data_IF_037247797066
#
_entry.id   IF_037247797066
#
_cell.length_a   1.000
_cell.length_b   1.000
_cell.length_c   1.000
_cell.angle_alpha   90.00
_cell.angle_beta   90.00
_cell.angle_gamma   90.00
#
_symmetry.space_group_name_H-M   'P 1'
#
loop_
_entity.id
_entity.type
_entity.pdbx_description
1 polymer ?
#
# COMPACT_ATOMS: atom_id res chain seq x y z
N UNK A 1 -65.30 11.18 -40.30
CA UNK A 1 -63.73 11.60 -40.58
C UNK A 1 -63.32 11.46 -38.83
N UNK A 2 -62.82 9.79 -38.52
CA UNK A 2 -62.20 9.19 -37.25
C UNK A 2 -60.49 9.83 -37.49
N UNK A 3 -60.34 10.30 -36.47
CA UNK A 3 -58.80 10.70 -36.33
C UNK A 3 -58.29 9.77 -35.10
N UNK A 4 -56.91 9.04 -35.81
CA UNK A 4 -56.33 8.02 -34.93
C UNK A 4 -55.34 8.70 -33.92
N UNK A 5 -55.05 8.28 -32.80
CA UNK A 5 -54.29 8.76 -31.60
C UNK A 5 -53.22 7.71 -31.65
N UNK A 6 -52.34 7.77 -32.36
CA UNK A 6 -51.25 6.88 -31.25
C UNK A 6 -50.14 7.13 -30.01
N UNK A 7 -50.19 6.33 -29.33
CA UNK A 7 -49.65 6.87 -28.18
C UNK A 7 -48.28 6.72 -28.24
N UNK A 8 -47.53 7.43 -28.01
CA UNK A 8 -45.86 7.72 -27.98
C UNK A 8 -45.52 7.01 -26.69
N UNK A 9 -44.64 5.72 -27.16
CA UNK A 9 -43.82 5.08 -26.28
C UNK A 9 -42.58 5.75 -25.64
N UNK A 10 -42.32 6.02 -23.61
CA UNK A 10 -41.07 6.94 -23.09
C UNK A 10 -40.50 5.81 -23.42
N UNK A 11 -39.38 5.62 -23.88
CA UNK A 11 -38.26 5.28 -23.70
C UNK A 11 -37.37 5.58 -22.50
N UNK A 12 -37.51 5.29 -21.59
CA UNK A 12 -36.47 6.09 -20.32
C UNK A 12 -35.22 5.03 -20.39
N UNK A 13 -34.24 5.25 -21.06
CA UNK A 13 -32.82 4.79 -20.90
C UNK A 13 -32.49 4.71 -19.60
N UNK A 14 -31.77 4.18 -18.71
CA UNK A 14 -31.06 3.93 -17.97
C UNK A 14 -29.70 4.23 -18.14
N UNK A 15 -28.63 4.95 -17.42
CA UNK A 15 -27.35 4.85 -17.89
C UNK A 15 -26.48 3.90 -17.18
N UNK A 16 -25.83 3.04 -18.15
CA UNK A 16 -25.43 1.99 -17.72
C UNK A 16 -24.23 2.48 -16.90
N UNK A 17 -24.52 1.86 -15.47
CA UNK A 17 -23.59 1.69 -14.77
C UNK A 17 -22.56 0.81 -15.08
N UNK A 18 -21.99 1.06 -15.93
CA UNK A 18 -20.25 0.25 -15.50
C UNK A 18 -20.02 -0.22 -14.46
N UNK A 19 -20.16 -1.45 -14.04
CA UNK A 19 -19.37 -2.33 -13.46
C UNK A 19 -17.91 -2.19 -12.76
N UNK A 20 -17.17 -2.19 -11.89
CA UNK A 20 -16.13 -2.11 -11.34
C UNK A 20 -15.54 -3.13 -11.97
N UNK A 21 -14.84 -2.79 -13.40
CA UNK A 21 -14.24 -3.53 -14.37
C UNK A 21 -12.84 -4.33 -13.53
N UNK A 22 -13.32 -5.67 -13.56
CA UNK A 22 -11.93 -6.64 -13.09
C UNK A 22 -10.07 -5.95 -13.27
N UNK A 23 -9.88 -5.81 -12.39
CA UNK A 23 -8.82 -5.10 -12.38
C UNK A 23 -8.19 -6.39 -12.61
N UNK A 24 -7.90 -7.05 -13.56
CA UNK A 24 -5.89 -7.71 -13.70
C UNK A 24 -4.97 -6.97 -13.30
N UNK A 25 -4.33 -7.52 -12.77
CA UNK A 25 -2.41 -7.25 -12.18
C UNK A 25 -2.01 -7.27 -13.65
N UNK A 26 -1.25 -5.88 -14.14
CA UNK A 26 -0.75 -6.13 -15.11
C UNK A 26 0.57 -7.47 -15.23
N UNK A 27 0.46 -8.02 -16.65
CA UNK A 27 1.31 -9.10 -16.50
C UNK A 27 2.99 -8.63 -16.55
N UNK A 28 4.20 -9.45 -15.85
CA UNK A 28 5.15 -9.23 -16.19
C UNK A 28 5.77 -8.52 -17.72
N UNK A 29 5.11 -8.58 -18.89
CA UNK A 29 5.76 -8.45 -19.77
C UNK A 29 5.00 -6.73 -19.88
N UNK A 30 3.78 -6.48 -19.66
CA UNK A 30 3.48 -5.25 -19.94
C UNK A 30 4.30 -4.24 -18.50
N UNK A 31 4.16 -4.47 -17.98
CA UNK A 31 5.18 -4.42 -16.71
C UNK A 31 6.66 -3.67 -17.24
N UNK A 32 7.43 -4.98 -18.14
CA UNK A 32 8.50 -4.75 -18.95
C UNK A 32 8.67 -3.61 -19.79
N UNK A 33 7.65 -3.34 -20.77
CA UNK A 33 7.19 -2.72 -21.78
C UNK A 33 7.09 -0.92 -21.12
N UNK A 34 5.97 -0.86 -19.57
CA UNK A 34 5.94 0.91 -19.17
C UNK A 34 6.83 0.88 -18.79
N UNK A 35 7.75 -0.09 -17.98
CA UNK A 35 8.83 0.68 -17.51
C UNK A 35 10.22 1.78 -17.52
N UNK A 36 10.52 1.29 -18.64
CA UNK A 36 11.52 2.20 -19.57
C UNK A 36 10.70 3.65 -19.43
N UNK A 37 9.58 3.46 -20.03
CA UNK A 37 8.63 4.80 -20.33
C UNK A 37 8.74 5.91 -19.30
N UNK A 38 7.76 5.26 -17.80
CA UNK A 38 7.67 5.88 -16.98
C UNK A 38 9.37 6.65 -16.16
N UNK A 39 10.31 5.83 -16.25
CA UNK A 39 12.03 6.24 -15.72
C UNK A 39 12.06 7.35 -16.95
N UNK A 40 11.84 7.45 -18.15
CA UNK A 40 11.85 8.14 -18.95
C UNK A 40 11.26 9.26 -18.95
N UNK A 41 9.80 9.59 -18.40
CA UNK A 41 8.94 10.49 -18.26
C UNK A 41 9.67 11.37 -16.56
N UNK A 42 9.48 10.68 -15.82
CA UNK A 42 10.09 11.00 -14.51
C UNK A 42 11.29 11.39 -14.68
N UNK A 43 12.21 11.02 -14.77
CA UNK A 43 13.83 11.99 -15.08
C UNK A 43 13.25 13.14 -16.05
N UNK A 44 12.20 13.09 -17.01
CA UNK A 44 12.18 14.37 -17.51
C UNK A 44 11.54 15.69 -16.78
N UNK A 45 10.76 15.11 -15.82
CA UNK A 45 10.17 15.66 -14.93
C UNK A 45 11.11 16.72 -14.35
N UNK A 46 11.64 16.08 -13.61
CA UNK A 46 12.74 16.19 -12.63
C UNK A 46 13.57 17.53 -13.27
N UNK A 47 13.83 17.31 -14.62
CA UNK A 47 14.77 18.18 -15.13
C UNK A 47 14.31 19.45 -15.57
N UNK A 48 12.81 19.18 -16.29
CA UNK A 48 11.81 20.38 -16.25
C UNK A 48 11.44 21.21 -15.56
N UNK A 49 11.03 20.39 -14.31
CA UNK A 49 10.98 21.46 -13.08
C UNK A 49 11.94 21.91 -11.98
N UNK A 50 13.33 22.03 -12.66
CA UNK A 50 14.18 22.80 -12.63
C UNK A 50 15.38 21.66 -11.19
N UNK A 51 14.52 20.92 -10.84
CA UNK A 51 15.37 19.99 -9.50
C UNK A 51 16.72 19.81 -9.53
N UNK A 52 17.26 19.60 -10.28
CA UNK A 52 18.75 19.76 -10.74
C UNK A 52 19.04 20.67 -10.95
N UNK A 53 18.28 21.64 -10.89
CA UNK A 53 19.44 23.39 -10.76
C UNK A 53 19.86 23.74 -9.05
N UNK A 54 20.89 24.71 -9.12
CA UNK A 54 21.91 25.01 -7.99
C UNK A 54 21.11 26.22 -7.45
N UNK A 55 19.95 26.04 -8.07
CA UNK A 55 19.02 27.16 -7.50
C UNK A 55 17.33 27.33 -8.11
N UNK A 56 16.60 27.51 -6.50
CA UNK A 56 15.08 27.49 -6.71
C UNK A 56 14.20 28.55 -7.62
N UNK A 57 14.06 28.73 -8.87
CA UNK A 57 14.24 29.76 -9.57
C UNK A 57 14.76 31.07 -9.53
N UNK A 58 14.18 31.76 -8.74
CA UNK A 58 15.07 33.53 -8.89
C UNK A 58 15.19 33.52 -7.55
N UNK A 59 15.01 32.40 -6.31
CA UNK A 59 15.29 32.57 -4.82
C UNK A 59 16.76 32.52 -4.57
N UNK A 60 17.31 33.25 -3.68
CA UNK A 60 18.90 32.41 -3.22
C UNK A 60 19.03 30.97 -2.20
N UNK A 61 18.20 29.95 -2.63
CA UNK A 61 17.92 28.72 -2.13
C UNK A 61 18.30 27.63 -3.52
N UNK A 62 19.14 26.19 -2.74
CA UNK A 62 19.15 25.10 -3.37
C UNK A 62 17.17 24.68 -3.39
N UNK A 63 16.94 23.40 -4.35
CA UNK A 63 16.12 22.83 -3.95
C UNK A 63 16.22 22.03 -2.72
N UNK A 64 17.21 21.61 -1.99
CA UNK A 64 16.88 20.99 -0.77
C UNK A 64 17.00 22.10 0.12
N UNK A 65 17.50 23.26 0.09
CA UNK A 65 17.05 24.33 1.11
C UNK A 65 15.93 24.58 1.21
N UNK A 66 14.85 24.94 -0.13
CA UNK A 66 13.66 25.22 -0.41
C UNK A 66 12.46 24.14 0.51
N UNK A 67 13.46 22.98 0.01
CA UNK A 67 12.42 21.89 0.67
C UNK A 67 12.24 21.60 1.86
N UNK A 68 13.68 21.87 2.48
CA UNK A 68 13.39 22.14 4.07
C UNK A 68 12.89 23.13 4.56
N UNK A 69 12.75 24.29 3.72
CA UNK A 69 11.85 25.48 4.82
C UNK A 69 10.30 25.35 4.26
N UNK A 70 10.09 24.17 3.40
CA UNK A 70 8.41 23.73 3.24
C UNK A 70 8.17 22.98 4.53
N UNK A 71 8.83 22.42 4.53
CA UNK A 71 8.65 21.28 5.82
C UNK A 71 8.80 21.59 7.59
N UNK A 72 9.78 22.80 7.18
CA UNK A 72 10.02 23.48 8.85
C UNK A 72 8.91 24.38 8.96
N UNK A 73 8.20 25.23 7.76
CA UNK A 73 6.97 25.61 7.88
C UNK A 73 5.49 25.05 8.04
N UNK A 74 5.51 23.54 8.00
CA UNK A 74 4.38 22.89 8.93
C UNK A 74 4.63 22.63 10.15
N UNK A 75 5.22 22.14 10.61
CA UNK A 75 6.05 22.04 11.58
C UNK A 75 7.52 22.47 12.34
N UNK A 76 8.19 22.09 13.40
CA UNK A 76 9.42 22.23 13.99
C UNK A 76 9.53 20.90 13.67
N UNK A 77 11.17 20.44 13.29
CA UNK A 77 11.63 19.02 13.33
C UNK A 77 13.20 18.94 13.80
N UNK A 78 13.53 17.95 13.89
CA UNK A 78 14.57 17.59 14.09
C UNK A 78 15.55 17.32 12.45
N UNK A 79 16.70 17.28 12.45
CA UNK A 79 17.93 17.12 11.42
C UNK A 79 17.43 15.39 11.12
N UNK A 80 16.96 14.78 11.93
CA UNK A 80 16.58 12.84 11.65
C UNK A 80 15.35 13.36 10.78
N UNK A 81 14.54 14.02 11.47
CA UNK A 81 13.05 13.84 10.52
C UNK A 81 13.10 14.53 9.73
N UNK A 82 14.17 15.64 9.40
CA UNK A 82 13.60 16.10 8.09
C UNK A 82 14.74 15.40 6.86
N UNK A 83 15.76 14.81 7.42
CA UNK A 83 16.56 13.55 6.58
C UNK A 83 15.76 12.44 6.01
N UNK A 84 14.88 12.10 7.25
CA UNK A 84 13.45 11.31 6.67
C UNK A 84 12.60 11.89 5.82
N UNK A 85 12.12 12.82 5.82
CA UNK A 85 10.95 13.43 5.14
C UNK A 85 11.69 14.00 3.84
N UNK A 86 12.93 14.32 3.44
CA UNK A 86 13.30 14.72 2.14
C UNK A 86 14.24 13.61 1.38
N UNK A 87 13.82 12.04 2.30
CA UNK A 87 14.82 11.23 2.02
C UNK A 87 16.67 11.31 1.31
N UNK A 88 17.05 12.09 2.27
CA UNK A 88 18.45 12.54 1.90
C UNK A 88 19.33 12.12 3.52
N UNK A 89 20.17 12.04 2.95
CA UNK A 89 21.24 12.07 4.18
C UNK A 89 21.18 12.63 5.35
N UNK A 90 22.21 12.23 6.53
CA UNK A 90 21.77 13.37 7.78
C UNK A 90 22.57 14.11 7.46
N UNK A 91 23.57 14.41 6.73
CA UNK A 91 24.86 15.58 6.47
C UNK A 91 24.29 16.38 5.81
N UNK A 92 23.61 15.50 4.57
CA UNK A 92 23.27 16.63 3.85
C UNK A 92 21.82 17.35 4.14
N UNK A 93 20.89 16.95 5.16
CA UNK A 93 19.75 17.34 5.67
C UNK A 93 20.57 18.49 6.87
N UNK A 94 21.66 17.87 7.49
CA UNK A 94 22.54 19.38 8.60
C UNK A 94 23.02 20.36 7.63
N UNK A 95 23.78 20.09 6.20
CA UNK A 95 24.23 21.46 5.69
C UNK A 95 23.14 22.54 5.29
N UNK A 96 21.92 22.10 4.85
CA UNK A 96 20.98 22.67 4.86
C UNK A 96 20.43 23.30 5.55
N UNK A 97 19.98 22.88 6.86
CA UNK A 97 20.50 23.58 7.95
C UNK A 97 20.58 24.62 8.50
N UNK A 98 22.32 24.21 8.46
CA UNK A 98 23.23 24.55 8.56
C UNK A 98 23.23 26.36 8.19
N UNK A 99 23.05 26.46 6.51
CA UNK A 99 23.07 27.26 5.39
C UNK A 99 21.50 28.55 5.34
N UNK A 100 20.41 27.34 5.96
CA UNK A 100 19.23 28.32 6.21
C UNK A 100 19.53 29.02 7.78
N UNK A 101 20.18 28.61 8.79
CA UNK A 101 20.58 29.53 9.98
C UNK A 101 21.31 30.44 9.62
N UNK A 102 22.40 30.18 9.02
CA UNK A 102 23.93 31.09 8.97
C UNK A 102 22.84 32.32 7.64
N UNK A 103 22.04 32.24 6.89
CA UNK A 103 20.72 33.33 6.53
C UNK A 103 19.78 33.56 6.77
N UNK A 104 19.99 32.88 8.38
CA UNK A 104 18.57 33.56 9.48
C UNK A 104 17.45 33.49 9.41
N UNK A 105 17.18 32.45 8.29
CA UNK A 105 16.12 31.98 7.82
C UNK A 105 15.64 31.01 8.84
N UNK A 106 16.46 30.34 9.46
CA UNK A 106 15.59 29.46 10.59
C UNK A 106 16.80 29.44 11.75
N UNK A 107 16.00 28.62 13.31
CA UNK A 107 17.26 28.88 14.39
C UNK A 107 16.66 27.38 14.88
N UNK A 108 17.75 27.12 15.58
CA UNK A 108 17.75 25.68 16.46
C UNK A 108 17.52 26.55 18.14
N UNK A 109 16.78 25.36 18.71
CA UNK A 109 16.53 25.28 19.93
C UNK A 109 16.69 23.85 20.53
N UNK A 110 17.23 23.24 21.84
CA UNK A 110 17.01 22.34 22.62
C UNK A 110 15.56 21.77 22.51
N UNK A 111 15.34 20.41 22.07
CA UNK A 111 14.55 19.84 22.41
C UNK A 111 13.84 19.29 23.86
N UNK A 112 12.54 20.13 24.06
CA UNK A 112 11.89 20.02 25.03
C UNK A 112 12.36 18.82 26.19
N UNK A 113 11.64 17.68 24.98
CA UNK A 113 11.38 16.57 25.28
C UNK A 113 13.25 15.31 25.20
N UNK A 114 14.18 15.92 24.82
CA UNK A 114 15.42 15.18 24.55
C UNK A 114 16.38 16.22 24.24
N UNK A 115 16.80 16.79 25.60
CA UNK A 115 17.83 18.06 25.36
C UNK A 115 19.05 17.51 24.41
N UNK A 116 19.56 16.52 24.16
CA UNK A 116 20.31 15.87 23.02
C UNK A 116 20.02 16.11 21.62
N UNK A 117 18.94 16.40 21.05
CA UNK A 117 18.39 16.74 20.14
C UNK A 117 18.16 18.30 19.70
N UNK A 118 18.43 18.65 18.22
CA UNK A 118 18.32 19.65 18.59
C UNK A 118 16.73 19.84 17.35
N UNK A 119 15.87 20.62 17.74
CA UNK A 119 15.19 21.28 17.28
C UNK A 119 14.79 22.02 16.13
N UNK A 120 14.82 22.53 14.87
CA UNK A 120 14.78 23.25 14.45
C UNK A 120 13.75 23.80 13.59
N UNK A 121 13.15 25.10 13.22
CA UNK A 121 12.06 26.03 13.61
C UNK A 121 12.63 27.09 12.31
N UNK A 122 11.42 27.48 11.48
CA UNK A 122 11.42 29.19 10.92
C UNK A 122 11.82 30.75 11.90
N UNK A 123 12.49 31.34 11.44
CA UNK A 123 12.08 32.58 11.88
C UNK A 123 11.34 33.46 11.16
N UNK A 124 10.90 34.49 11.62
CA UNK A 124 10.01 35.52 10.99
C UNK A 124 10.52 36.20 9.33
N UNK A 125 11.49 36.15 9.27
CA UNK A 125 12.41 36.01 8.19
C UNK A 125 11.99 34.65 6.84
N UNK A 126 12.41 33.65 7.68
CA UNK A 126 12.02 32.16 7.56
C UNK A 126 10.82 31.93 6.60
N UNK A 127 9.99 32.69 7.42
CA UNK A 127 8.58 32.50 6.67
C UNK A 127 7.90 33.44 5.46
N UNK A 128 8.74 34.83 5.78
CA UNK A 128 8.50 35.62 4.59
C UNK A 128 9.22 34.73 3.57
N UNK A 129 10.26 34.72 3.56
CA UNK A 129 10.91 33.37 2.38
C UNK A 129 10.05 32.18 1.99
N UNK A 130 9.61 31.22 3.31
CA UNK A 130 8.54 30.51 2.65
C UNK A 130 7.45 31.02 1.91
N UNK A 131 6.43 31.86 2.05
CA UNK A 131 5.67 32.62 1.49
C UNK A 131 6.09 33.49 0.21
N UNK A 132 7.02 33.87 -0.36
CA UNK A 132 7.57 34.08 -1.68
C UNK A 132 8.15 32.77 -2.26
N UNK A 133 8.53 31.46 -1.68
CA UNK A 133 8.45 30.60 -2.43
C UNK A 133 7.47 29.97 -2.60
N UNK A 134 6.25 29.93 -2.17
CA UNK A 134 4.76 29.55 -2.09
C UNK A 134 4.27 30.35 -3.59
N UNK A 135 4.15 31.99 -3.60
CA UNK A 135 3.61 31.99 -4.60
C UNK A 135 4.80 32.30 -5.83
N UNK A 136 5.99 31.99 -5.73
CA UNK A 136 6.51 31.76 -7.07
C UNK A 136 6.32 30.18 -7.69
N UNK A 137 6.27 29.21 -6.91
CA UNK A 137 5.52 27.96 -6.97
C UNK A 137 4.05 27.98 -7.66
N UNK A 138 3.23 29.03 -7.16
CA UNK A 138 1.79 28.67 -7.56
C UNK A 138 2.23 29.36 -8.96
N UNK A 139 2.72 30.84 -9.16
CA UNK A 139 2.52 31.34 -10.55
C UNK A 139 3.23 30.03 -11.65
N UNK A 140 4.37 29.23 -11.41
CA UNK A 140 4.78 28.66 -11.81
C UNK A 140 3.92 27.18 -12.11
N UNK A 141 2.85 26.98 -11.36
CA UNK A 141 2.19 25.74 -11.50
C UNK A 141 0.97 26.37 -12.28
N UNK A 142 0.08 27.64 -11.88
CA UNK A 142 -0.71 28.58 -12.55
C UNK A 142 -0.37 28.34 -13.85
N UNK A 143 0.47 29.04 -14.57
CA UNK A 143 0.90 28.69 -16.01
C UNK A 143 1.44 27.43 -16.83
N UNK A 144 1.83 26.36 -15.42
CA UNK A 144 1.30 25.10 -16.60
C UNK A 144 -0.23 24.25 -16.86
N UNK A 145 -1.03 25.03 -15.80
CA UNK A 145 -2.30 24.04 -15.58
C UNK A 145 -3.05 24.85 -16.19
N UNK A 146 -2.73 26.08 -16.87
CA UNK A 146 -3.39 26.79 -18.02
C UNK A 146 -3.22 26.26 -19.99
N UNK A 147 -2.10 24.66 -19.44
CA UNK A 147 -2.23 24.53 -20.94
C UNK A 147 -2.80 23.34 -21.22
N UNK A 148 -3.58 22.90 -19.72
CA UNK A 148 -4.10 21.71 -19.62
C UNK A 148 -5.55 21.80 -19.77
N UNK A 149 -6.60 21.19 -20.62
CA UNK A 149 -7.90 21.07 -20.44
C UNK A 149 -8.55 20.83 -18.74
N UNK A 150 -9.42 21.04 -18.28
CA UNK A 150 -9.73 20.61 -16.87
C UNK A 150 -9.79 19.60 -16.54
N UNK A 151 -10.28 18.68 -17.60
CA UNK A 151 -10.68 16.70 -17.84
C UNK A 151 -8.82 16.26 -17.37
N UNK A 152 -7.93 17.01 -18.27
CA UNK A 152 -6.70 16.48 -17.91
C UNK A 152 -6.04 16.81 -16.49
N UNK A 153 -6.34 18.14 -16.20
CA UNK A 153 -5.67 18.78 -14.91
C UNK A 153 -6.79 17.42 -13.59
N UNK A 154 -7.49 16.94 -13.85
CA UNK A 154 -8.00 15.93 -13.16
C UNK A 154 -7.50 14.76 -13.10
N UNK A 155 -7.42 14.40 -14.43
CA UNK A 155 -6.67 12.80 -14.88
C UNK A 155 -4.85 12.75 -14.14
N UNK A 156 -4.54 14.43 -14.59
CA UNK A 156 -2.79 14.24 -13.74
C UNK A 156 -3.19 14.20 -12.36
N UNK A 157 -3.82 14.80 -11.87
CA UNK A 157 -4.02 14.80 -10.48
C UNK A 157 -4.23 13.48 -9.58
N UNK A 158 -5.34 12.57 -10.13
CA UNK A 158 -5.60 11.27 -9.50
C UNK A 158 -4.30 10.38 -9.91
N UNK A 159 -3.38 10.73 -11.31
CA UNK A 159 -2.32 10.05 -11.67
C UNK A 159 -1.20 10.42 -10.55
N UNK A 160 -1.04 11.29 -10.41
CA UNK A 160 0.28 11.73 -9.39
C UNK A 160 -0.06 10.91 -7.82
N UNK A 161 -1.29 10.79 -7.52
CA UNK A 161 -1.42 10.80 -6.05
C UNK A 161 -1.58 8.84 -6.17
N UNK A 162 -2.11 8.13 -7.29
CA UNK A 162 -1.73 6.87 -7.39
C UNK A 162 -0.36 6.80 -7.24
N UNK A 163 0.23 7.31 -8.64
CA UNK A 163 2.00 7.15 -9.01
C UNK A 163 2.55 7.40 -6.83
N UNK A 164 2.90 8.75 -6.26
CA UNK A 164 2.98 8.51 -5.27
C UNK A 164 2.66 7.77 -4.18
N UNK A 165 1.51 7.28 -4.18
CA UNK A 165 1.18 6.11 -3.38
C UNK A 165 1.87 4.87 -3.66
N UNK A 166 2.36 4.64 -5.02
CA UNK A 166 2.63 3.40 -5.32
C UNK A 166 4.22 3.50 -5.11
N UNK A 167 5.01 4.33 -4.99
CA UNK A 167 6.44 4.65 -4.96
C UNK A 167 6.48 5.11 -3.38
N UNK A 168 5.53 4.84 -2.06
CA UNK A 168 5.77 5.13 -1.00
C UNK A 168 5.40 3.76 -0.30
N UNK A 169 4.47 2.72 -1.35
CA UNK A 169 4.40 1.62 -0.61
C UNK A 169 5.83 0.78 -0.86
N UNK A 170 6.29 1.07 -2.34
CA UNK A 170 7.40 0.73 -2.26
C UNK A 170 8.69 0.29 -1.77
N UNK A 171 8.51 1.37 -1.45
CA UNK A 171 9.53 2.20 -0.30
C UNK A 171 9.61 1.41 1.38
N UNK A 172 8.28 1.38 1.63
CA UNK A 172 8.44 1.11 2.58
C UNK A 172 8.30 -0.23 2.93
N UNK A 173 8.13 -1.41 1.89
CA UNK A 173 8.41 -2.87 1.22
C UNK A 173 10.46 -2.86 1.08
N UNK A 174 10.92 -2.00 0.96
CA UNK A 174 12.18 -2.32 0.88
C UNK A 174 12.88 -3.22 1.94
N UNK A 175 13.84 -4.31 1.54
CA UNK A 175 14.15 -5.37 2.61
C UNK A 175 13.42 -6.63 3.50
N UNK A 176 12.12 -6.34 2.92
CA UNK A 176 11.02 -7.59 2.73
C UNK A 176 10.75 -8.46 1.73
N UNK A 177 11.29 -9.79 2.27
CA UNK A 177 10.95 -10.84 1.58
C UNK A 177 9.74 -11.48 1.48
N UNK A 178 9.31 -12.05 0.65
CA UNK A 178 8.37 -12.88 0.56
C UNK A 178 9.19 -14.31 -0.30
N UNK A 179 9.31 -15.20 0.40
CA UNK A 179 9.25 -16.55 -0.21
C UNK A 179 8.42 -18.07 0.02
N UNK A 180 8.24 -19.20 -0.55
CA UNK A 180 7.82 -20.25 0.23
C UNK A 180 8.72 -20.70 1.99
N UNK A 181 7.63 -21.43 2.09
CA UNK A 181 7.85 -21.60 3.75
C UNK A 181 8.70 -22.75 3.37
N UNK A 182 9.88 -23.21 4.65
CA UNK A 182 10.30 -24.14 4.78
C UNK A 182 10.25 -24.51 5.95
N UNK A 183 10.61 -26.33 6.54
CA UNK A 183 10.80 -26.85 7.53
C UNK A 183 11.29 -25.82 9.22
N UNK A 184 12.55 -25.12 8.58
CA UNK A 184 13.06 -24.30 9.45
C UNK A 184 12.17 -22.85 9.91
N UNK A 185 10.67 -22.72 9.23
CA UNK A 185 10.06 -21.36 9.72
C UNK A 185 8.94 -22.14 10.48
N UNK A 186 8.74 -23.32 10.61
CA UNK A 186 7.59 -23.71 11.13
C UNK A 186 7.36 -23.23 12.48
N UNK A 187 8.64 -23.34 13.39
CA UNK A 187 7.90 -22.66 15.17
C UNK A 187 8.27 -21.43 14.73
N UNK A 188 8.50 -20.83 13.87
CA UNK A 188 8.86 -19.08 13.72
C UNK A 188 7.21 -18.31 13.10
N UNK A 189 6.68 -19.50 12.18
CA UNK A 189 5.50 -19.16 11.75
C UNK A 189 4.01 -19.29 13.13
N UNK A 190 4.12 -20.42 13.62
CA UNK A 190 3.22 -20.82 14.57
C UNK A 190 3.44 -19.80 15.55
N UNK A 191 4.55 -19.01 16.25
CA UNK A 191 4.84 -17.88 17.40
C UNK A 191 4.00 -16.92 15.88
N UNK A 192 4.55 -16.72 14.85
CA UNK A 192 3.48 -15.28 14.66
C UNK A 192 2.03 -15.90 14.78
N UNK A 193 1.88 -16.87 13.82
CA UNK A 193 0.13 -16.74 14.10
C UNK A 193 -0.33 -16.61 15.45
N UNK A 194 0.03 -17.63 16.15
CA UNK A 194 -0.37 -17.42 17.65
C UNK A 194 -0.34 -15.73 18.55
N UNK A 195 0.73 -15.07 18.11
CA UNK A 195 0.48 -13.63 18.47
C UNK A 195 -0.80 -12.96 17.95
N UNK A 196 -1.00 -13.28 16.39
CA UNK A 196 -1.58 -12.22 15.83
C UNK A 196 -2.99 -12.96 16.11
N UNK A 197 -3.59 -14.19 16.65
CA UNK A 197 -4.46 -14.73 17.12
C UNK A 197 -4.61 -13.94 18.28
N UNK A 198 -3.76 -14.10 19.19
CA UNK A 198 -3.81 -13.59 20.69
C UNK A 198 -4.46 -11.89 20.59
N UNK A 199 -3.76 -10.68 19.48
CA UNK A 199 -4.42 -9.91 19.58
C UNK A 199 -5.88 -9.10 19.11
N UNK A 200 -6.31 -10.72 18.72
CA UNK A 200 -7.56 -10.07 18.05
C UNK A 200 -8.63 -10.97 18.74
N UNK A 201 -8.52 -11.57 19.89
CA UNK A 201 -8.70 -12.66 21.11
C UNK A 201 -9.24 -13.98 20.22
N UNK A 202 -8.62 -14.24 19.21
CA UNK A 202 -9.28 -15.33 18.53
C UNK A 202 -8.02 -16.81 19.37
N UNK A 203 -8.90 -17.16 20.09
CA UNK A 203 -8.28 -18.52 21.10
C UNK A 203 -8.61 -19.62 20.57
N UNK A 204 -7.99 -20.83 21.12
CA UNK A 204 -8.04 -22.22 20.52
C UNK A 204 -9.57 -22.97 21.33
N UNK A 205 -9.38 -22.08 22.13
CA UNK A 205 -11.23 -22.93 23.20
C UNK A 205 -11.75 -22.40 22.39
N UNK A 206 -12.67 -21.12 21.23
CA UNK A 206 -13.07 -20.94 20.23
C UNK A 206 -13.12 -21.34 19.13
N UNK A 207 -12.44 -22.59 18.48
CA UNK A 207 -12.22 -23.52 17.58
C UNK A 207 -11.95 -22.32 16.67
N UNK A 208 -11.21 -21.69 16.83
CA UNK A 208 -10.21 -20.54 15.40
C UNK A 208 -9.24 -21.68 14.99
N UNK A 209 -8.80 -21.21 13.69
CA UNK A 209 -7.10 -21.89 13.24
C UNK A 209 -6.28 -21.84 13.86
N UNK A 210 -5.87 -21.11 15.34
CA UNK A 210 -4.73 -21.10 15.76
C UNK A 210 -4.74 -22.74 16.97
N UNK A 211 -5.95 -23.22 16.65
CA UNK A 211 -6.19 -24.58 17.12
C UNK A 211 -5.51 -25.37 16.42
N UNK A 212 -5.17 -25.60 15.43
CA UNK A 212 -4.74 -26.65 14.41
C UNK A 212 -3.88 -27.09 14.96
N UNK A 213 -4.33 -28.13 15.61
CA UNK A 213 -2.61 -29.43 15.77
C UNK A 213 -1.65 -29.36 14.92
N UNK A 214 -1.71 -29.19 13.64
CA UNK A 214 -0.33 -29.07 12.67
C UNK A 214 0.05 -27.53 12.36
N UNK A 215 -0.21 -26.73 13.62
CA UNK A 215 0.51 -25.65 13.02
C UNK A 215 1.45 -25.31 13.55
N UNK A 216 2.47 -26.61 14.25
CA UNK A 216 3.86 -26.33 14.41
C UNK A 216 4.48 -27.48 13.12
N UNK A 217 3.47 -27.90 12.23
CA UNK A 217 4.49 -28.43 11.33
C UNK A 217 3.73 -28.03 9.57
N UNK A 218 3.30 -27.32 9.64
CA UNK A 218 2.86 -26.24 8.42
C UNK A 218 3.14 -26.48 6.92
N UNK A 219 4.96 -26.55 7.19
CA UNK A 219 5.37 -27.46 6.02
C UNK A 219 5.49 -28.56 5.55
N UNK A 220 4.98 -29.38 5.90
CA UNK A 220 4.40 -30.42 6.13
C UNK A 220 3.18 -30.47 5.12
N UNK A 221 2.28 -29.83 5.83
CA UNK A 221 0.55 -29.25 4.98
C UNK A 221 0.83 -28.48 3.63
N UNK A 222 1.66 -27.82 3.63
CA UNK A 222 1.64 -26.72 2.51
C UNK A 222 3.15 -27.70 1.67
N UNK A 223 3.69 -28.78 1.30
CA UNK A 223 4.53 -29.17 0.94
C UNK A 223 3.67 -30.55 -0.08
N UNK A 224 2.19 -30.51 -0.05
CA UNK A 224 1.35 -31.42 -0.54
C UNK A 224 1.18 -31.14 -1.90
N UNK A 225 0.70 -31.85 -2.58
CA UNK A 225 0.41 -31.18 -4.08
C UNK A 225 -0.98 -30.12 -4.00
N UNK A 226 -1.01 -29.40 -5.25
CA UNK A 226 -1.80 -28.25 -4.86
C UNK A 226 -1.65 -27.37 -3.79
N UNK A 227 -0.94 -27.37 -2.67
CA UNK A 227 -0.99 -26.33 -1.91
C UNK A 227 0.52 -25.66 -1.68
N UNK A 228 0.77 -24.74 -1.31
CA UNK A 228 1.76 -23.79 -1.30
C UNK A 228 1.49 -22.99 0.38
N UNK A 229 2.48 -22.66 0.59
CA UNK A 229 2.12 -21.54 1.94
C UNK A 229 3.82 -20.37 1.58
N UNK A 230 3.52 -18.92 1.67
CA UNK A 230 4.59 -18.10 1.97
C UNK A 230 4.72 -17.34 3.03
N UNK A 231 5.89 -17.32 3.52
CA UNK A 231 6.20 -16.40 4.40
C UNK A 231 6.99 -14.76 3.97
N UNK A 232 6.48 -13.90 4.80
CA UNK A 232 7.10 -12.64 4.67
C UNK A 232 7.70 -12.38 6.19
N UNK A 233 9.83 -12.53 5.37
CA UNK A 233 10.74 -11.67 5.92
C UNK A 233 11.43 -10.65 6.08
N UNK A 234 11.51 -9.72 7.04
CA UNK A 234 12.42 -8.91 6.72
C UNK A 234 13.52 -8.39 8.16
N UNK A 235 14.56 -8.56 7.70
CA UNK A 235 15.98 -8.47 8.95
C UNK A 235 16.30 -10.10 9.29
N UNK A 236 15.84 -10.71 8.05
CA UNK A 236 15.86 -11.96 9.12
C UNK A 236 15.05 -12.78 10.15
N UNK A 237 13.65 -11.74 10.15
CA UNK A 237 12.61 -11.85 10.85
C UNK A 237 11.35 -11.97 10.33
N UNK A 238 10.93 -13.78 10.48
CA UNK A 238 9.54 -14.02 10.20
C UNK A 238 8.69 -13.25 10.70
N UNK A 239 7.50 -12.27 10.17
CA UNK A 239 6.60 -11.79 10.91
C UNK A 239 5.26 -11.44 9.96
N UNK A 240 4.91 -12.69 9.14
CA UNK A 240 3.85 -12.93 8.58
C UNK A 240 4.12 -14.02 7.54
N UNK A 241 2.36 -14.46 6.87
CA UNK A 241 2.53 -15.43 5.94
C UNK A 241 0.88 -15.36 5.21
N UNK A 242 0.69 -16.50 4.47
CA UNK A 242 -0.45 -16.86 3.72
C UNK A 242 -0.30 -18.14 2.73
N UNK A 243 -1.00 -18.81 3.00
CA UNK A 243 -1.43 -20.36 2.32
C UNK A 243 -2.17 -20.88 1.39
N UNK A 244 -2.10 -21.17 0.39
CA UNK A 244 -3.34 -22.00 -0.38
C UNK A 244 -3.28 -23.68 -0.34
N UNK A 245 -4.29 -24.15 0.18
CA UNK A 245 -4.38 -25.57 0.11
C UNK A 245 -5.29 -26.16 -0.60
N UNK A 246 -5.86 -27.45 -1.19
CA UNK A 246 -7.09 -28.10 -1.44
C UNK A 246 -8.72 -27.80 -0.56
N UNK A 247 -9.43 -27.10 -0.26
CA UNK A 247 -10.61 -27.27 0.38
C UNK A 247 -11.03 -28.90 0.05
N UNK A 248 -11.06 -29.02 1.44
CA UNK A 248 -11.40 -30.90 1.73
C UNK A 248 -13.05 -31.07 1.46
N UNK A 249 -13.54 -31.87 0.77
CA UNK A 249 -15.03 -31.85 0.18
C UNK A 249 -15.58 -31.48 -0.94
N UNK A 250 -14.47 -30.64 -1.75
CA UNK A 250 -15.09 -29.68 -2.67
C UNK A 250 -13.61 -29.26 -4.03
N UNK A 251 -14.29 -30.47 -5.22
CA UNK A 251 -13.20 -30.70 -6.24
C UNK A 251 -12.97 -29.08 -6.91
N UNK A 252 -11.71 -29.15 -7.41
CA UNK A 252 -11.35 -27.57 -8.05
C UNK A 252 -11.49 -26.22 -7.22
N UNK A 253 -11.71 -26.55 -5.59
CA UNK A 253 -11.49 -25.14 -4.65
C UNK A 253 -10.63 -25.31 -3.90
N UNK A 254 -9.98 -24.21 -3.85
CA UNK A 254 -8.64 -24.31 -3.12
C UNK A 254 -9.57 -23.54 -1.74
N UNK A 255 -8.87 -23.28 -0.63
CA UNK A 255 -8.80 -22.69 0.27
C UNK A 255 -7.47 -21.76 0.53
N UNK A 256 -7.59 -20.51 0.89
CA UNK A 256 -6.85 -19.08 1.43
C UNK A 256 -7.06 -19.25 2.59
N UNK A 257 -5.13 -20.10 3.73
CA UNK A 257 -5.34 -19.71 4.83
C UNK A 257 -4.31 -19.36 5.64
N UNK A 258 -4.43 -19.16 7.00
CA UNK A 258 -3.77 -18.66 7.70
C UNK A 258 -2.82 -17.41 7.34
N UNK A 259 -3.72 -16.50 6.73
CA UNK A 259 -3.11 -15.19 6.23
C UNK A 259 -2.50 -14.22 7.83
N UNK A 260 -1.88 -14.17 8.23
CA UNK A 260 -1.59 -13.61 9.11
C UNK A 260 -0.30 -12.27 9.39
N UNK A 261 -0.63 -11.15 9.80
CA UNK A 261 0.71 -10.10 9.57
C UNK A 261 1.20 -9.51 11.15
N UNK A 262 2.03 -9.70 11.52
CA UNK A 262 2.72 -8.66 12.60
C UNK A 262 2.31 -6.95 12.39
N UNK A 263 2.30 -6.47 13.52
CA UNK A 263 1.75 -4.64 13.06
C UNK A 263 3.00 -4.22 12.41
N UNK A 264 3.92 -4.65 12.23
CA UNK A 264 5.08 -4.27 11.87
C UNK A 264 5.10 -4.20 9.95
N UNK A 265 4.02 -5.13 9.49
CA UNK A 265 3.94 -5.09 8.19
C UNK A 265 2.49 -4.78 7.85
N UNK A 266 2.05 -4.10 8.95
CA UNK A 266 -0.01 -3.71 8.18
C UNK A 266 0.37 -1.91 7.65
N UNK A 267 -0.92 -1.89 6.72
CA UNK A 267 -0.78 -0.52 6.23
C UNK A 267 0.59 -0.45 5.13
N UNK A 268 1.26 -1.43 4.73
CA UNK A 268 2.18 -1.84 3.59
C UNK A 268 1.55 -2.24 2.60
N UNK A 269 0.36 -3.12 1.93
CA UNK A 269 0.18 -3.22 1.24
C UNK A 269 0.98 -4.79 1.03
N UNK A 270 1.18 -5.51 1.84
CA UNK A 270 1.76 -6.76 1.70
C UNK A 270 0.56 -7.83 1.84
N UNK A 271 -0.51 -7.67 2.54
CA UNK A 271 -1.63 -8.76 2.59
C UNK A 271 -1.93 -8.88 1.02
N UNK A 272 -2.37 -7.35 0.45
CA UNK A 272 -3.04 -7.60 -0.83
C UNK A 272 -1.85 -8.32 -1.69
N UNK A 273 -0.91 -7.89 -1.46
CA UNK A 273 0.17 -8.70 -2.77
C UNK A 273 0.51 -9.87 -2.45
N UNK A 274 0.53 -10.24 -1.03
CA UNK A 274 0.45 -11.36 -1.06
C UNK A 274 -0.66 -12.90 -1.30
N UNK A 275 -1.70 -12.45 -1.44
CA UNK A 275 -2.90 -12.64 -1.59
C UNK A 275 -3.07 -12.98 -2.99
N UNK A 276 -2.46 -11.80 -4.13
CA UNK A 276 -2.82 -11.69 -5.23
C UNK A 276 -1.64 -13.31 -5.72
N UNK A 277 -0.46 -13.16 -4.79
CA UNK A 277 0.54 -14.21 -5.28
C UNK A 277 -0.05 -15.21 -5.10
N UNK A 278 -0.89 -16.05 -3.70
CA UNK A 278 -1.73 -17.12 -3.34
C UNK A 278 -2.47 -17.27 -4.99
N UNK A 279 -3.56 -16.12 -5.31
CA UNK A 279 -4.23 -16.35 -6.17
C UNK A 279 -3.91 -16.83 -6.93
N UNK A 280 -2.62 -16.31 -7.96
CA UNK A 280 -1.94 -16.52 -9.28
C UNK A 280 -1.61 -18.23 -8.97
N UNK A 281 -1.14 -18.77 -7.76
CA UNK A 281 -0.64 -19.74 -7.68
C UNK A 281 -2.19 -20.97 -7.80
N UNK A 282 -2.88 -20.27 -7.28
CA UNK A 282 -4.55 -21.24 -7.47
C UNK A 282 -4.61 -21.23 -8.98
N UNK A 283 -4.83 -20.87 -9.76
CA UNK A 283 -5.32 -20.55 -11.08
C UNK A 283 -4.22 -21.38 -11.78
N UNK A 284 -2.66 -21.19 -11.26
CA UNK A 284 -1.84 -22.15 -12.23
C UNK A 284 -1.85 -23.69 -11.63
N UNK A 285 -2.58 -23.97 -10.52
CA UNK A 285 -2.75 -25.26 -10.20
C UNK A 285 -4.03 -25.86 -11.26
N UNK A 286 -4.64 -24.93 -11.51
CA UNK A 286 -6.17 -25.15 -12.32
C UNK A 286 -7.58 -25.12 -11.09
N UNK A 287 -7.31 -24.32 -10.23
CA UNK A 287 -8.30 -24.39 -9.60
C UNK A 287 -9.65 -23.20 -10.09
N UNK A 288 -10.64 -23.63 -9.63
CA UNK A 288 -11.72 -23.10 -10.51
C UNK A 288 -12.83 -21.70 -9.35
N UNK A 289 -12.20 -21.94 -8.10
CA UNK A 289 -12.67 -20.93 -7.38
C UNK A 289 -11.61 -20.73 -5.92
N UNK A 290 -11.49 -19.61 -4.98
CA UNK A 290 -10.80 -19.79 -4.24
C UNK A 290 -11.87 -19.41 -3.17
N UNK A 291 -11.86 -20.06 -1.40
CA UNK A 291 -12.72 -19.97 -1.02
C UNK A 291 -11.78 -19.77 0.32
N UNK A 292 -12.50 -18.92 1.64
CA UNK A 292 -11.92 -18.58 2.68
C UNK A 292 -12.90 -18.49 3.62
N UNK A 293 -12.72 -18.45 4.91
CA UNK A 293 -13.65 -18.63 5.81
C UNK A 293 -13.10 -16.83 7.03
N UNK A 294 -13.44 -16.24 7.30
CA UNK A 294 -12.79 -14.88 8.02
C UNK A 294 -13.62 -14.57 9.56
N UNK A 295 -13.77 -14.11 10.33
CA UNK A 295 -14.88 -13.14 11.43
C UNK A 295 -15.13 -12.12 11.31
N UNK A 296 -16.20 -11.28 11.73
CA UNK A 296 -16.07 -9.67 11.76
C UNK A 296 -15.60 -9.05 12.69
N UNK A 297 -14.47 -9.80 13.81
CA UNK A 297 -12.99 -9.29 14.37
C UNK A 297 -12.22 -8.87 13.70
N UNK A 298 -12.37 -9.38 12.43
CA UNK A 298 -10.68 -8.57 11.35
C UNK A 298 -11.65 -8.16 10.24
N UNK A 299 -11.95 -6.73 10.64
CA UNK A 299 -12.73 -6.14 9.54
C UNK A 299 -12.23 -5.42 8.62
N UNK A 300 -10.42 -5.51 8.79
CA UNK A 300 -9.36 -5.16 8.12
C UNK A 300 -9.51 -6.45 6.61
N UNK A 301 -9.32 -7.47 7.15
CA UNK A 301 -9.42 -8.41 6.17
C UNK A 301 -10.32 -8.74 5.47
N UNK A 302 -11.56 -7.89 6.18
CA UNK A 302 -12.77 -8.60 5.23
C UNK A 302 -12.59 -7.08 4.21
N UNK A 303 -12.50 -6.25 3.94
CA UNK A 303 -12.13 -5.07 3.40
C UNK A 303 -11.36 -5.57 2.43
N UNK A 304 -10.05 -6.10 2.82
CA UNK A 304 -9.00 -6.45 1.68
C UNK A 304 -9.89 -7.80 0.80
N UNK A 305 -10.31 -8.92 1.37
CA UNK A 305 -11.07 -10.06 0.55
C UNK A 305 -12.05 -9.20 -0.30
N UNK A 306 -13.22 -8.50 -0.18
CA UNK A 306 -14.23 -7.42 -0.52
C UNK A 306 -13.45 -7.00 -1.88
N UNK A 307 -12.55 -6.39 -1.32
CA UNK A 307 -11.40 -5.82 -2.98
C UNK A 307 -11.14 -6.32 -3.83
N UNK A 308 -10.69 -7.91 -3.02
CA UNK A 308 -10.07 -9.08 -4.22
C UNK A 308 -11.35 -9.33 -4.90
N UNK A 309 -12.70 -9.20 -4.70
CA UNK A 309 -13.86 -9.88 -5.67
C UNK A 309 -14.46 -11.10 -4.71
N UNK A 310 -13.89 -11.16 -3.70
CA UNK A 310 -14.26 -12.16 -3.07
C UNK A 310 -15.96 -11.89 -2.84
N UNK A 311 -16.83 -12.86 -2.94
CA UNK A 311 -17.95 -12.87 -2.50
C UNK A 311 -18.60 -13.25 -0.89
N UNK A 312 -19.39 -13.11 -0.23
CA UNK A 312 -19.84 -13.41 1.40
C UNK A 312 -20.95 -14.80 0.54
N UNK A 313 -21.01 -16.20 1.00
CA UNK A 313 -21.73 -17.46 0.62
C UNK A 313 -22.41 -16.99 1.78
N UNK A 314 -24.04 -17.96 1.34
CA UNK A 314 -25.14 -17.69 2.92
C UNK A 314 -24.73 -18.87 3.67
N UNK A 315 -23.89 -20.06 2.85
CA UNK A 315 -23.19 -20.94 3.59
C UNK A 315 -21.87 -21.62 3.92
N UNK A 316 -20.98 -22.20 4.94
CA UNK A 316 -19.66 -22.71 4.51
C UNK A 316 -19.71 -23.43 3.57
N UNK A 317 -19.02 -24.21 2.90
CA UNK A 317 -18.13 -24.78 1.88
C UNK A 317 -17.41 -25.58 2.56
N UNK A 318 -17.37 -27.40 1.73
CA UNK A 318 -16.69 -28.13 2.51
C UNK A 318 -16.40 -28.16 4.10
N UNK A 319 -15.27 -28.57 4.89
CA UNK A 319 -15.13 -29.31 5.60
C UNK A 319 -13.50 -28.58 5.99
N UNK A 320 -13.68 -27.36 6.86
CA UNK A 320 -12.55 -26.67 7.13
C UNK A 320 -12.51 -26.75 8.80
N UNK A 321 -13.01 -27.42 9.67
CA UNK A 321 -12.82 -27.16 10.97
C UNK A 321 -12.75 -26.02 11.43
N UNK A 322 -13.10 -25.01 10.87
CA UNK A 322 -13.33 -23.85 11.76
C UNK A 322 -14.33 -23.29 11.77
N UNK A 323 -14.99 -23.81 12.81
CA UNK A 323 -16.69 -23.78 13.30
C UNK A 323 -16.89 -22.35 13.92
N UNK A 324 -15.52 -21.36 14.35
CA UNK A 324 -15.51 -19.95 14.66
C UNK A 324 -15.94 -18.96 14.25
N UNK A 325 -15.59 -19.20 12.51
CA UNK A 325 -15.55 -18.34 11.43
C UNK A 325 -16.48 -18.07 10.81
N UNK A 326 -17.68 -16.92 10.62
CA UNK A 326 -18.70 -16.65 11.10
C UNK A 326 -19.06 -16.47 9.59
N UNK A 327 -17.77 -15.75 8.66
CA UNK A 327 -18.42 -15.17 7.34
C UNK A 327 -17.44 -16.22 5.99
N UNK A 328 -17.93 -16.75 5.59
CA UNK A 328 -17.68 -17.88 4.24
C UNK A 328 -17.75 -16.85 3.30
N UNK A 329 -16.51 -16.66 2.36
CA UNK A 329 -16.07 -15.99 1.07
C UNK A 329 -15.60 -16.91 -0.01
N UNK A 330 -16.10 -16.68 -1.21
CA UNK A 330 -15.56 -17.45 -2.58
C UNK A 330 -15.72 -16.40 -3.36
N UNK A 331 -14.25 -16.56 -4.37
CA UNK A 331 -14.14 -16.13 -5.36
C UNK A 331 -13.75 -17.01 -6.63
N UNK A 332 -14.51 -16.55 -7.95
CA UNK A 332 -14.13 -17.93 -9.27
C UNK A 332 -13.15 -16.88 -9.03
N UNK A 333 -12.18 -18.12 -9.65
CA UNK A 333 -10.46 -17.82 -10.53
C UNK A 333 -10.39 -17.87 -11.83
#
# INVERSE_FOLDING_TARGET
MSLSTKPLSSGSSKPDVKEPGNRQEPSQDELAQVSPVLRHLSRHLVRQLGMLSGACGQLPLTPVQAHTLLELGQQDLSIKELSSLLNIDKSNASRAVSHLVKKQLAQTKANPRDNRCLQVSLTPAGHKMLKQLDNQQDNQFADILAQLAPSEVTQLEASLRCYNKAITKAKSQQGVVIRPLQAADDAGLAAVIRAVSAEYGLTPDKGYSVADPTLDHLSRQYGQPGSRYWVIEKQQQLLGGAGIAPLPGEKGVCELQKMYFMPALRGLGLSRRLALQCLSFAREQGYKACYLETTKLLPEALGLYASLGFTVLPKPLGNTGHSACEIPMLLTL
#
